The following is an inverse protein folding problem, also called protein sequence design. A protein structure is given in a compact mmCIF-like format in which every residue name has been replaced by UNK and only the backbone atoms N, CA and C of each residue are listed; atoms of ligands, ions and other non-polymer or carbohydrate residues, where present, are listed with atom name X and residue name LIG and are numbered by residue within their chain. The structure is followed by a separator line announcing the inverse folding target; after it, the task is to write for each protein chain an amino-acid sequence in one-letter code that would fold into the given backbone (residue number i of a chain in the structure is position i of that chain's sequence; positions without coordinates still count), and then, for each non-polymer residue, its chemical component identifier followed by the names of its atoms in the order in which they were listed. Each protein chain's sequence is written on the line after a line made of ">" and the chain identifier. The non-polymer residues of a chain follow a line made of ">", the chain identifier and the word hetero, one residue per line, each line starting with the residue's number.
data_IF_538933079039
#
_entry.id   IF_538933079039
#
_cell.length_a   1.000
_cell.length_b   1.000
_cell.length_c   1.000
_cell.angle_alpha   90.00
_cell.angle_beta   90.00
_cell.angle_gamma   90.00
#
_symmetry.space_group_name_H-M   'P 1'
#
loop_
_entity.id
_entity.type
_entity.pdbx_description
1 polymer ?
#
# COMPACT_ATOMS: atom_id res chain seq x y z
N UNK A 1 -39.77 -9.56 41.05
CA UNK A 1 -39.04 -9.77 41.98
C UNK A 1 -38.01 -9.14 42.60
N UNK A 2 -38.13 -9.01 43.81
CA UNK A 2 -36.58 -8.47 44.68
C UNK A 2 -35.62 -7.46 43.85
N UNK A 3 -35.20 -6.25 44.55
CA UNK A 3 -34.47 -5.23 45.51
C UNK A 3 -32.86 -6.21 45.28
N UNK A 4 -32.28 -4.53 45.51
CA UNK A 4 -31.81 -3.94 46.70
C UNK A 4 -30.97 -2.75 46.29
N UNK A 5 -31.09 -1.08 46.64
CA UNK A 5 -30.84 -0.40 47.77
C UNK A 5 -29.37 -0.81 48.30
N UNK A 6 -29.07 -0.02 49.06
CA UNK A 6 -28.79 1.44 49.67
C UNK A 6 -27.96 2.76 49.58
N UNK A 7 -27.93 3.88 49.70
CA UNK A 7 -27.72 5.14 50.04
C UNK A 7 -27.24 5.18 51.68
N UNK A 8 -26.11 5.59 52.34
CA UNK A 8 -26.02 5.76 53.45
C UNK A 8 -24.73 7.33 53.60
N UNK A 9 -25.25 7.88 53.89
CA UNK A 9 -24.62 9.43 54.13
C UNK A 9 -24.15 9.34 55.85
N UNK A 10 -22.58 9.56 55.89
CA UNK A 10 -22.00 10.03 57.42
C UNK A 10 -22.10 11.02 57.80
N UNK A 11 -22.43 11.09 59.43
CA UNK A 11 -22.49 12.18 60.18
C UNK A 11 -22.03 12.64 60.80
N UNK A 12 -21.84 13.73 61.17
CA UNK A 12 -20.52 14.86 61.78
C UNK A 12 -20.58 14.21 63.79
N UNK A 13 -20.05 13.87 63.95
CA UNK A 13 -19.88 13.49 65.23
C UNK A 13 -18.92 14.31 65.91
N UNK A 14 -18.74 15.41 66.77
CA UNK A 14 -17.87 15.93 67.78
C UNK A 14 -17.76 15.36 69.13
N UNK A 15 -17.09 15.14 69.71
CA UNK A 15 -16.93 14.23 71.40
C UNK A 15 -15.72 15.51 71.74
N UNK A 16 -15.79 16.18 72.75
CA UNK A 16 -14.78 17.19 73.21
C UNK A 16 -14.83 16.11 74.61
N UNK A 17 -13.67 15.89 75.33
CA UNK A 17 -13.48 15.64 76.75
C UNK A 17 -12.00 15.98 77.28
N UNK A 18 -11.69 16.67 78.27
CA UNK A 18 -10.74 17.16 78.66
C UNK A 18 -10.10 16.13 79.42
N UNK A 19 -8.80 16.32 79.96
CA UNK A 19 -8.34 16.41 81.46
C UNK A 19 -7.30 15.47 81.72
N UNK A 20 -5.74 15.93 81.95
CA UNK A 20 -4.45 15.40 82.49
C UNK A 20 -3.71 14.65 82.17
N UNK A 21 -2.84 15.33 81.73
CA UNK A 21 -1.56 15.55 82.79
C UNK A 21 -0.36 15.72 81.93
N UNK A 22 -0.03 16.80 82.36
CA UNK A 22 1.73 17.00 82.25
C UNK A 22 2.84 15.85 81.27
N UNK A 23 3.16 16.44 80.68
CA UNK A 23 4.77 16.24 79.98
C UNK A 23 5.37 17.31 80.45
N UNK A 24 6.56 16.52 80.71
CA UNK A 24 7.96 17.33 81.10
C UNK A 24 8.40 18.65 80.23
N UNK A 25 8.79 19.29 80.31
CA UNK A 25 9.13 20.32 79.16
C UNK A 25 10.60 20.04 78.67
N UNK A 26 10.24 20.02 77.08
CA UNK A 26 11.03 19.24 76.39
C UNK A 26 12.47 20.30 76.92
N UNK A 27 13.72 19.07 76.16
CA UNK A 27 14.95 19.65 76.42
C UNK A 27 14.71 20.90 75.30
N UNK A 28 16.23 21.19 75.55
CA UNK A 28 16.61 22.69 73.96
C UNK A 28 16.80 21.51 72.84
N UNK A 29 17.84 20.65 72.94
CA UNK A 29 17.72 19.18 71.92
C UNK A 29 16.73 18.91 71.46
N UNK A 30 15.28 18.19 72.42
CA UNK A 30 14.51 18.02 71.87
C UNK A 30 13.62 19.12 71.23
N UNK A 31 13.63 20.53 71.51
CA UNK A 31 12.58 21.32 70.87
C UNK A 31 13.59 21.70 69.33
N UNK A 32 14.93 21.38 69.21
CA UNK A 32 15.25 21.28 67.97
C UNK A 32 15.07 20.30 67.47
N UNK A 33 15.29 19.34 67.95
CA UNK A 33 15.28 17.60 66.45
C UNK A 33 13.34 17.82 66.48
N UNK A 34 12.68 18.62 67.20
CA UNK A 34 10.90 18.58 66.59
C UNK A 34 11.10 19.57 65.67
N UNK A 35 11.73 21.07 65.58
CA UNK A 35 12.07 21.94 64.52
C UNK A 35 12.63 21.53 63.43
N UNK A 36 13.25 20.75 63.25
CA UNK A 36 14.07 20.08 62.48
C UNK A 36 13.34 19.05 61.68
N UNK A 37 12.40 17.96 62.52
CA UNK A 37 10.99 17.48 62.19
C UNK A 37 10.27 17.74 61.40
N UNK A 38 9.58 18.97 61.94
CA UNK A 38 8.82 19.88 61.38
C UNK A 38 8.79 20.47 59.77
N UNK A 39 10.72 21.07 60.03
CA UNK A 39 11.09 21.58 58.92
C UNK A 39 11.31 20.35 57.52
N UNK A 40 11.61 19.55 58.02
CA UNK A 40 11.55 18.27 57.00
C UNK A 40 10.33 17.82 56.34
N UNK A 41 9.15 17.67 57.29
CA UNK A 41 8.23 17.34 56.83
C UNK A 41 7.24 18.70 56.14
N UNK A 42 7.66 19.76 56.39
CA UNK A 42 7.34 21.14 55.51
C UNK A 42 7.71 20.92 53.99
N UNK A 43 9.17 20.74 54.13
CA UNK A 43 9.99 20.21 53.03
C UNK A 43 9.46 19.04 51.80
N UNK A 44 9.30 17.97 52.34
CA UNK A 44 8.35 16.87 52.14
C UNK A 44 6.84 17.17 51.69
N UNK A 45 6.32 18.01 52.21
CA UNK A 45 4.85 18.31 51.96
C UNK A 45 4.71 19.62 50.61
N UNK A 46 5.97 20.04 50.77
CA UNK A 46 5.64 21.50 49.93
C UNK A 46 6.69 20.41 47.85
N UNK A 47 7.49 19.39 48.30
CA UNK A 47 7.87 18.91 47.36
C UNK A 47 6.78 17.73 47.02
N UNK A 48 6.28 17.40 47.67
CA UNK A 48 5.04 16.25 46.79
C UNK A 48 4.03 17.33 46.72
N UNK A 49 3.13 18.59 46.86
CA UNK A 49 2.59 19.22 46.28
C UNK A 49 2.99 19.81 45.11
N UNK A 50 4.47 20.09 44.80
CA UNK A 50 5.17 21.03 44.00
C UNK A 50 4.75 19.80 42.70
N UNK A 51 4.80 18.32 43.12
CA UNK A 51 4.97 17.59 41.95
C UNK A 51 3.19 16.79 41.63
N UNK A 52 2.15 16.88 42.69
CA UNK A 52 0.88 17.39 42.23
C UNK A 52 0.35 18.22 41.05
N UNK A 53 0.99 19.29 41.00
CA UNK A 53 1.15 20.49 40.81
C UNK A 53 1.94 20.73 39.44
N UNK A 54 2.51 20.31 39.11
CA UNK A 54 3.35 19.80 37.56
C UNK A 54 2.93 18.63 37.24
N UNK A 55 2.44 17.52 37.73
CA UNK A 55 1.64 16.47 37.28
C UNK A 55 0.25 16.93 36.83
N UNK A 56 -0.32 18.07 37.78
CA UNK A 56 -1.72 18.82 36.72
C UNK A 56 -1.33 19.34 35.71
N UNK A 57 -0.13 19.71 34.94
CA UNK A 57 0.46 20.87 34.18
C UNK A 57 0.57 19.80 33.11
N UNK A 58 1.19 18.54 33.52
CA UNK A 58 1.35 17.38 32.38
C UNK A 58 -0.49 16.77 32.25
N UNK A 59 -1.43 16.84 32.55
CA UNK A 59 -2.74 16.06 31.89
C UNK A 59 -3.90 17.53 31.75
N UNK A 60 -2.95 18.55 31.14
CA UNK A 60 -3.22 19.17 29.93
C UNK A 60 -3.61 17.58 28.75
N UNK A 61 -4.55 17.19 28.49
CA UNK A 61 -5.30 16.49 27.46
C UNK A 61 -5.02 17.11 26.31
N UNK A 62 -4.13 16.41 25.52
CA UNK A 62 -4.37 17.11 24.47
C UNK A 62 -5.45 17.73 24.03
N UNK A 63 -6.19 19.13 24.04
CA UNK A 63 -7.30 19.60 23.42
C UNK A 63 -7.20 18.87 21.98
N UNK A 64 -8.51 17.84 22.52
CA UNK A 64 -8.78 17.28 20.64
C UNK A 64 -8.96 18.12 19.61
N UNK A 65 -8.17 18.59 18.84
CA UNK A 65 -8.88 19.52 17.82
C UNK A 65 -10.24 19.36 17.42
N UNK A 66 -11.28 20.42 17.73
CA UNK A 66 -12.07 19.97 17.29
C UNK A 66 -12.37 19.37 15.49
N UNK A 67 -13.09 17.72 15.17
CA UNK A 67 -12.78 17.77 14.14
C UNK A 67 -12.84 18.74 13.13
N UNK A 68 -12.05 18.93 12.10
CA UNK A 68 -12.23 19.89 11.22
C UNK A 68 -13.31 20.12 10.53
N UNK A 69 -13.93 20.91 10.12
CA UNK A 69 -14.98 20.54 9.73
C UNK A 69 -14.75 20.29 7.83
N UNK A 70 -15.43 19.39 7.15
CA UNK A 70 -14.68 19.21 5.98
C UNK A 70 -14.81 20.22 5.33
N UNK A 71 -13.75 20.63 4.16
CA UNK A 71 -13.26 21.97 3.58
C UNK A 71 -14.40 21.92 2.61
N UNK A 72 -15.03 20.94 1.63
CA UNK A 72 -15.96 20.96 0.79
C UNK A 72 -16.74 19.56 1.17
N UNK A 73 -17.94 19.86 0.07
CA UNK A 73 -18.85 18.08 0.29
C UNK A 73 -18.52 17.48 -1.05
N UNK A 74 -18.56 16.25 -0.99
CA UNK A 74 -18.60 15.11 -2.27
C UNK A 74 -18.94 15.55 -3.30
N UNK A 75 -19.93 16.36 -3.16
CA UNK A 75 -20.45 16.66 -4.63
C UNK A 75 -19.57 17.80 -5.39
N UNK A 76 -19.58 18.65 -4.16
CA UNK A 76 -18.55 20.18 -5.13
C UNK A 76 -16.75 19.21 -5.23
N UNK A 77 -16.84 18.42 -4.48
CA UNK A 77 -15.54 17.42 -5.12
C UNK A 77 -15.58 17.20 -6.07
N UNK A 78 -16.54 16.78 -6.77
CA UNK A 78 -16.91 15.88 -7.72
C UNK A 78 -16.92 16.66 -8.54
N UNK A 79 -17.67 17.91 -8.82
CA UNK A 79 -17.70 18.59 -9.76
C UNK A 79 -16.53 19.77 -9.76
N UNK A 80 -15.51 19.59 -8.92
CA UNK A 80 -13.92 20.04 -9.43
C UNK A 80 -13.28 19.46 -9.98
N UNK A 81 -13.35 17.81 -9.92
CA UNK A 81 -12.76 17.11 -11.26
C UNK A 81 -13.13 17.05 -11.96
N UNK A 82 -14.67 17.33 -12.20
CA UNK A 82 -15.50 17.27 -13.69
C UNK A 82 -14.95 18.51 -14.18
N UNK A 83 -14.60 19.53 -13.90
CA UNK A 83 -14.45 21.00 -14.26
C UNK A 83 -13.12 21.22 -14.96
N UNK A 84 -11.83 20.19 -14.26
CA UNK A 84 -10.50 20.03 -14.86
C UNK A 84 -10.47 19.02 -15.82
N UNK A 85 -11.65 17.97 -15.95
CA UNK A 85 -11.25 16.65 -16.90
C UNK A 85 -11.70 17.63 -18.20
N UNK A 86 -11.30 16.79 -19.40
CA UNK A 86 -11.36 17.43 -20.75
C UNK A 86 -11.22 16.79 -21.66
N UNK A 87 -11.69 17.34 -22.89
CA UNK A 87 -12.00 16.33 -24.32
C UNK A 87 -10.73 16.82 -25.09
N UNK A 88 -9.49 17.12 -24.83
CA UNK A 88 -8.60 17.33 -25.72
C UNK A 88 -7.92 16.28 -26.20
N UNK A 89 -6.72 16.15 -27.03
CA UNK A 89 -5.94 16.16 -27.43
C UNK A 89 -5.42 14.66 -26.86
N UNK A 90 -5.64 12.88 -27.23
CA UNK A 90 -5.21 11.93 -26.43
C UNK A 90 -3.61 12.12 -26.63
N UNK A 91 -3.15 11.89 -24.99
CA UNK A 91 -1.27 11.59 -24.65
C UNK A 91 -1.18 10.68 -24.43
N UNK A 92 0.18 9.95 -24.20
CA UNK A 92 1.07 9.09 -23.82
C UNK A 92 1.16 9.54 -22.68
N UNK A 93 0.72 8.09 -21.39
CA UNK A 93 0.92 8.91 -20.05
C UNK A 93 2.13 7.73 -19.78
N UNK A 94 3.17 8.07 -19.59
CA UNK A 94 4.36 7.14 -18.55
C UNK A 94 5.26 6.80 -17.49
N UNK A 95 5.62 5.79 -16.83
CA UNK A 95 5.94 6.10 -15.96
C UNK A 95 7.90 6.03 -16.05
N UNK A 96 8.18 7.15 -15.12
CA UNK A 96 9.93 7.24 -15.31
C UNK A 96 10.07 7.04 -14.09
N UNK A 97 11.57 6.88 -13.89
CA UNK A 97 11.78 6.57 -11.91
C UNK A 97 12.05 7.77 -11.44
N UNK A 98 11.76 9.15 -11.96
CA UNK A 98 11.54 9.99 -11.07
C UNK A 98 9.98 10.53 -10.84
N UNK A 99 9.17 9.54 -11.51
CA UNK A 99 7.53 9.96 -11.27
C UNK A 99 7.01 10.03 -12.63
N UNK A 100 5.99 10.77 -12.92
CA UNK A 100 4.77 10.76 -13.98
C UNK A 100 5.45 12.04 -15.02
N UNK A 101 5.33 10.87 -16.67
CA UNK A 101 5.41 11.43 -17.99
C UNK A 101 4.16 12.02 -18.49
N UNK A 102 3.70 12.92 -18.94
CA UNK A 102 2.61 13.14 -19.82
C UNK A 102 3.15 14.09 -21.17
N UNK A 103 2.99 13.07 -22.46
CA UNK A 103 3.08 13.43 -23.60
C UNK A 103 4.73 13.86 -23.86
N UNK A 104 5.02 12.57 -23.14
CA UNK A 104 6.55 12.15 -23.59
C UNK A 104 7.61 13.69 -22.38
N UNK A 105 6.65 14.70 -21.65
CA UNK A 105 7.61 15.64 -21.24
C UNK A 105 7.67 14.71 -19.43
N UNK A 106 8.14 15.32 -18.55
CA UNK A 106 7.92 15.28 -17.32
C UNK A 106 6.80 16.06 -16.79
N UNK A 107 5.96 15.57 -15.69
CA UNK A 107 5.38 15.88 -14.96
C UNK A 107 5.51 16.65 -13.53
N UNK A 108 5.01 17.76 -12.98
CA UNK A 108 6.86 17.99 -11.44
C UNK A 108 5.38 18.50 -11.09
N UNK A 109 5.05 18.14 -9.34
CA UNK A 109 4.18 18.68 -8.60
C UNK A 109 5.05 19.61 -7.54
N UNK A 110 4.82 21.03 -7.02
CA UNK A 110 5.74 22.14 -6.48
C UNK A 110 5.30 21.48 -5.18
N UNK A 111 4.68 20.74 -4.59
CA UNK A 111 4.59 20.50 -3.36
C UNK A 111 4.60 19.39 -2.80
N UNK A 112 5.95 18.75 -3.74
CA UNK A 112 6.53 17.51 -3.47
C UNK A 112 7.20 16.28 -4.65
N UNK A 113 7.48 15.28 -4.05
CA UNK A 113 7.99 14.44 -5.26
C UNK A 113 6.88 13.57 -5.66
N UNK A 114 6.85 13.15 -6.84
CA UNK A 114 5.58 12.07 -7.25
C UNK A 114 6.26 10.80 -7.13
N UNK A 115 5.44 9.73 -6.15
CA UNK A 115 5.97 8.72 -5.37
C UNK A 115 5.37 7.65 -6.47
N UNK A 116 4.23 7.67 -7.36
CA UNK A 116 3.46 6.60 -7.54
C UNK A 116 1.98 7.26 -8.23
N UNK A 117 1.91 6.91 -9.50
CA UNK A 117 0.27 7.04 -9.87
C UNK A 117 -0.32 5.97 -10.16
N UNK A 118 -1.63 6.04 -10.69
CA UNK A 118 -2.24 4.97 -11.54
C UNK A 118 -3.04 5.88 -12.46
N UNK A 119 -3.18 5.15 -13.67
CA UNK A 119 -3.80 6.18 -14.73
C UNK A 119 -4.46 5.47 -15.81
N UNK A 120 -5.74 5.52 -16.46
CA UNK A 120 -6.52 5.10 -17.79
C UNK A 120 -6.05 6.08 -18.95
N UNK A 121 -5.11 5.38 -19.85
CA UNK A 121 -4.85 6.13 -21.39
C UNK A 121 -5.90 6.32 -22.13
N UNK A 122 -7.23 5.62 -22.54
CA UNK A 122 -7.86 5.82 -22.76
C UNK A 122 -8.87 7.33 -22.71
N UNK A 123 -9.23 7.69 -21.38
CA UNK A 123 -10.10 9.03 -20.56
C UNK A 123 -8.52 10.03 -20.18
N UNK A 124 -7.35 9.40 -19.98
CA UNK A 124 -6.87 10.51 -19.59
C UNK A 124 -6.24 11.05 -18.02
N UNK A 125 -7.24 9.47 -17.27
CA UNK A 125 -7.55 10.09 -15.95
C UNK A 125 -6.69 9.50 -15.30
N UNK A 126 -5.83 10.40 -14.30
CA UNK A 126 -4.69 9.96 -13.64
C UNK A 126 -4.65 10.49 -11.93
N UNK A 127 -4.72 9.70 -11.16
CA UNK A 127 -4.11 10.03 -9.73
C UNK A 127 -3.00 10.13 -8.76
N UNK A 128 -2.49 10.74 -9.20
CA UNK A 128 -0.14 10.32 -7.92
C UNK A 128 -0.62 10.64 -6.83
N UNK A 129 0.43 10.09 -6.34
CA UNK A 129 0.61 10.50 -4.86
C UNK A 129 2.23 11.12 -4.50
N UNK A 130 2.01 12.61 -4.16
CA UNK A 130 2.29 13.41 -3.77
C UNK A 130 3.22 13.14 -2.55
N UNK A 131 4.31 13.07 -1.74
CA UNK A 131 5.25 12.79 -0.61
C UNK A 131 5.31 14.29 -0.05
N UNK A 132 4.51 14.85 0.79
CA UNK A 132 4.69 15.84 1.36
C UNK A 132 5.10 15.96 3.13
N UNK A 133 5.49 14.89 3.28
CA UNK A 133 5.88 14.26 4.69
C UNK A 133 6.66 13.19 5.13
N UNK A 134 7.10 12.93 5.96
CA UNK A 134 7.45 11.78 6.42
C UNK A 134 6.74 10.19 6.19
N UNK A 135 6.08 10.76 6.60
CA UNK A 135 4.79 9.64 6.78
C UNK A 135 2.97 10.26 6.02
N UNK A 136 3.91 11.08 5.26
CA UNK A 136 2.31 11.64 4.72
C UNK A 136 2.55 12.27 3.07
N UNK A 137 1.43 11.51 2.97
CA UNK A 137 1.10 11.32 1.07
C UNK A 137 0.30 11.93 0.52
N UNK A 138 -0.11 13.20 -0.16
CA UNK A 138 -1.25 13.67 -0.54
C UNK A 138 -1.53 13.16 -2.25
N UNK A 139 -2.98 12.17 -2.24
CA UNK A 139 -3.28 11.82 -3.07
C UNK A 139 -4.10 13.18 -4.34
N UNK A 140 -3.84 13.33 -5.50
CA UNK A 140 -4.14 14.16 -6.17
C UNK A 140 -5.00 13.38 -7.65
N UNK A 141 -6.03 14.25 -8.12
CA UNK A 141 -6.45 13.84 -9.31
C UNK A 141 -6.12 15.26 -10.28
N UNK A 142 -5.82 14.26 -11.92
CA UNK A 142 -5.07 14.95 -12.85
C UNK A 142 -5.85 14.46 -13.74
N UNK A 143 -6.19 15.52 -15.03
CA UNK A 143 -6.89 15.09 -16.85
C UNK A 143 -5.13 15.65 -17.68
N UNK A 144 -4.64 14.53 -17.92
CA UNK A 144 -3.77 14.46 -19.13
C UNK A 144 -4.55 15.16 -20.35
N UNK A 145 -5.24 15.06 -20.75
CA UNK A 145 -6.69 15.47 -21.49
C UNK A 145 -6.86 16.88 -21.06
N UNK A 146 -7.02 17.12 -19.94
CA UNK A 146 -8.05 18.52 -19.75
C UNK A 146 -7.00 19.80 -18.81
N UNK A 147 -7.57 20.74 -18.30
CA UNK A 147 -6.49 21.38 -17.79
C UNK A 147 -5.53 20.85 -16.78
N UNK A 148 -4.14 20.94 -16.67
CA UNK A 148 -3.19 20.20 -16.50
C UNK A 148 -2.99 20.87 -14.77
N UNK A 149 -4.28 21.12 -13.98
CA UNK A 149 -4.93 21.39 -12.86
C UNK A 149 -5.48 20.46 -12.31
N UNK A 150 -4.16 19.92 -10.86
CA UNK A 150 -4.46 18.88 -10.07
C UNK A 150 -5.54 19.38 -9.09
N UNK A 151 -6.31 18.41 -8.82
CA UNK A 151 -7.13 18.41 -7.55
C UNK A 151 -7.21 17.28 -6.66
N UNK A 152 -6.52 17.75 -5.33
CA UNK A 152 -6.30 17.21 -4.14
C UNK A 152 -7.55 16.44 -3.57
N UNK A 153 -7.71 15.45 -3.93
CA UNK A 153 -8.51 14.14 -2.98
C UNK A 153 -8.28 13.87 -1.88
N UNK A 154 -7.60 13.93 -1.15
CA UNK A 154 -7.04 13.59 0.06
C UNK A 154 -5.45 13.26 0.50
N UNK A 155 -5.60 12.77 2.15
CA UNK A 155 -4.10 12.38 2.26
C UNK A 155 -3.90 10.76 2.92
N UNK A 156 -3.15 10.40 2.90
CA UNK A 156 -2.71 9.38 3.32
C UNK A 156 -1.42 9.45 4.25
N UNK A 157 -1.90 9.40 5.86
CA UNK A 157 -1.12 9.03 6.71
C UNK A 157 -0.57 7.47 7.40
N UNK A 158 0.88 7.21 7.05
CA UNK A 158 1.36 6.16 8.11
C UNK A 158 1.37 6.04 9.26
N UNK A 159 1.28 5.07 10.00
CA UNK A 159 1.38 5.34 11.45
C UNK A 159 1.61 3.49 11.70
N UNK A 160 2.05 3.07 12.87
CA UNK A 160 1.93 2.05 13.52
C UNK A 160 1.45 0.88 13.09
N UNK A 161 -0.19 1.54 12.83
CA UNK A 161 -1.35 0.49 12.44
C UNK A 161 -1.66 0.37 11.22
N UNK A 162 -0.59 1.02 10.33
CA UNK A 162 -0.85 0.62 8.98
C UNK A 162 -1.20 2.40 8.55
N UNK A 163 -2.24 2.32 7.36
CA UNK A 163 -2.34 3.64 6.68
C UNK A 163 -3.84 4.11 6.88
N UNK A 164 -4.17 5.28 7.24
CA UNK A 164 -5.37 6.03 6.72
C UNK A 164 -5.49 7.03 5.84
N UNK A 165 -6.59 6.53 4.88
CA UNK A 165 -7.02 8.21 3.96
C UNK A 165 -7.74 8.51 4.40
N UNK A 166 -7.65 9.85 4.38
CA UNK A 166 -8.59 11.20 4.52
C UNK A 166 -8.92 12.05 3.92
N UNK A 167 -10.01 11.85 3.17
CA UNK A 167 -10.55 13.03 1.99
C UNK A 167 -10.62 14.44 2.20
N UNK A 168 -10.61 15.19 1.45
CA UNK A 168 -10.70 16.52 1.68
C UNK A 168 -12.02 16.74 2.25
N UNK A 169 -12.93 15.64 2.11
CA UNK A 169 -14.95 16.10 2.22
C UNK A 169 -14.89 15.36 3.80
N UNK A 170 -13.26 14.94 4.28
CA UNK A 170 -13.44 14.56 5.84
C UNK A 170 -13.96 12.89 6.07
N UNK A 171 -14.22 12.05 4.52
CA UNK A 171 -14.39 10.67 5.02
C UNK A 171 -13.00 9.96 5.43
N UNK A 172 -12.72 9.34 6.30
CA UNK A 172 -11.62 8.41 6.93
C UNK A 172 -11.95 7.10 6.15
N UNK A 173 -10.74 6.61 5.55
CA UNK A 173 -10.37 4.85 5.47
C UNK A 173 -9.20 4.44 6.07
N UNK A 174 -9.26 3.17 7.19
CA UNK A 174 -7.82 2.54 7.31
C UNK A 174 -8.01 1.52 6.65
N UNK A 175 -6.19 1.18 7.07
CA UNK A 175 -6.08 -0.26 6.12
C UNK A 175 -4.80 -0.49 6.52
N UNK A 176 -4.19 -1.14 5.60
CA UNK A 176 -2.65 -1.86 5.59
C UNK A 176 -1.89 -0.49 4.64
N UNK A 177 -2.73 -0.40 3.29
CA UNK A 177 -2.03 0.61 2.54
C UNK A 177 -3.03 1.23 1.28
N UNK A 178 -2.02 2.47 0.65
CA UNK A 178 -3.18 2.95 -0.27
C UNK A 178 -2.53 3.17 -1.20
N UNK A 179 -3.46 3.04 -2.01
CA UNK A 179 -3.25 2.85 -3.83
C UNK A 179 -3.83 3.63 -4.35
N UNK A 180 -3.20 4.18 -4.86
CA UNK A 180 -3.90 5.20 -6.30
C UNK A 180 -4.39 4.05 -7.42
N UNK A 181 -5.63 4.78 -7.78
CA UNK A 181 -6.45 4.58 -9.02
C UNK A 181 -6.94 5.42 -9.92
N UNK A 182 -7.32 5.42 -11.36
CA UNK A 182 -7.41 6.97 -12.07
C UNK A 182 -8.23 7.55 -11.91
N UNK A 183 -9.35 7.11 -10.47
CA UNK A 183 -10.67 8.14 -9.86
C UNK A 183 -10.30 8.05 -8.93
N UNK A 184 -9.51 7.52 -8.07
CA UNK A 184 -9.59 7.72 -6.43
C UNK A 184 -8.48 6.80 -5.54
N UNK A 185 -8.91 6.23 -4.75
CA UNK A 185 -8.28 5.63 -3.83
C UNK A 185 -8.69 3.84 -3.49
N UNK A 186 -7.79 2.72 -3.20
CA UNK A 186 -8.29 1.63 -2.75
C UNK A 186 -7.26 1.63 -1.78
N UNK A 187 -7.90 1.48 -0.34
CA UNK A 187 -7.67 1.28 0.87
C UNK A 187 -7.59 -0.34 1.16
N UNK A 188 -6.44 -0.72 1.11
CA UNK A 188 -6.27 -1.98 1.73
C UNK A 188 -6.41 -2.99 2.80
N UNK A 189 -6.48 -3.61 2.99
CA UNK A 189 -6.66 -4.77 4.20
C UNK A 189 -6.35 -6.27 3.94
N UNK A 190 -5.99 -7.07 5.15
CA UNK A 190 -5.14 -8.23 4.72
C UNK A 190 -6.70 -9.16 4.16
N UNK A 191 -7.99 -8.97 4.15
CA UNK A 191 -9.30 -10.17 3.43
C UNK A 191 -9.97 -8.86 2.51
N UNK A 192 -9.35 -7.85 2.13
CA UNK A 192 -10.65 -6.60 1.98
C UNK A 192 -9.45 -5.25 1.00
N UNK A 193 -10.74 -4.62 0.18
CA UNK A 193 -10.06 -3.57 0.02
C UNK A 193 -11.70 -2.78 -0.14
N UNK A 194 -11.36 -1.18 0.23
CA UNK A 194 -11.94 -0.57 -0.11
C UNK A 194 -11.98 0.53 -1.52
N UNK A 195 -12.57 1.09 -2.23
CA UNK A 195 -12.83 2.15 -2.91
C UNK A 195 -13.28 3.03 -3.12
N UNK A 196 -12.42 4.50 -2.75
CA UNK A 196 -12.89 5.54 -2.52
C UNK A 196 -12.48 6.38 -4.11
N UNK A 197 -14.03 6.62 -4.60
CA UNK A 197 -14.43 7.99 -5.42
C UNK A 197 -14.96 8.83 -5.26
N UNK A 198 -14.32 10.38 -5.42
CA UNK A 198 -15.23 11.38 -4.72
C UNK A 198 -16.76 11.29 -5.71
N UNK A 199 -17.77 11.95 -5.33
CA UNK A 199 -18.92 11.69 -5.06
C UNK A 199 -19.50 10.38 -5.04
N UNK A 200 -18.80 9.32 -4.96
CA UNK A 200 -19.70 8.11 -5.21
C UNK A 200 -19.35 7.24 -3.58
N UNK A 201 -20.45 7.04 -3.68
CA UNK A 201 -20.58 5.68 -2.54
C UNK A 201 -19.12 4.67 -2.38
N UNK A 202 -18.25 4.95 -1.06
CA UNK A 202 -16.92 3.35 -0.75
C UNK A 202 -17.72 2.34 -0.92
N UNK A 203 -17.29 1.82 -2.21
CA UNK A 203 -17.08 -0.13 -2.77
C UNK A 203 -16.21 -0.63 -1.77
N UNK A 204 -16.63 -2.32 -1.83
CA UNK A 204 -15.84 -2.94 -1.17
C UNK A 204 -15.45 -4.01 -2.04
N UNK A 205 -14.56 -4.59 -1.74
CA UNK A 205 -14.18 -6.30 -2.36
C UNK A 205 -13.11 -7.30 -1.56
N UNK A 206 -13.44 -8.19 -1.51
CA UNK A 206 -13.23 -9.15 -0.41
C UNK A 206 -12.39 -10.01 -1.00
N UNK A 207 -11.36 -10.33 -0.51
CA UNK A 207 -9.88 -11.03 -1.39
C UNK A 207 -10.28 -13.04 -0.84
N UNK A 208 -9.62 -13.38 -0.96
CA UNK A 208 -9.93 -14.59 -0.88
C UNK A 208 -8.97 -15.23 0.15
N UNK A 209 -9.16 -16.22 1.25
CA UNK A 209 -8.58 -16.71 1.98
C UNK A 209 -6.98 -17.24 1.39
N UNK A 210 -5.81 -17.04 2.08
CA UNK A 210 -4.77 -17.40 1.41
C UNK A 210 -4.17 -16.35 0.74
N UNK A 211 -4.82 -15.01 0.18
CA UNK A 211 -4.29 -14.15 -0.57
C UNK A 211 -4.29 -12.88 0.08
N UNK A 212 -3.81 -11.94 0.33
CA UNK A 212 -3.81 -10.15 0.06
C UNK A 212 -3.48 -9.54 -1.41
N UNK A 213 -3.88 -8.48 -0.86
CA UNK A 213 -3.73 -7.16 -2.23
C UNK A 213 -2.23 -7.08 -2.26
N UNK A 214 -1.73 -7.52 -3.62
CA UNK A 214 -0.21 -6.68 -3.85
C UNK A 214 0.08 -5.83 -3.56
N UNK A 215 1.09 -4.89 -2.84
CA UNK A 215 1.77 -3.79 -1.94
C UNK A 215 1.44 -2.54 -3.52
N UNK A 216 1.85 -3.23 -4.54
CA UNK A 216 1.96 -2.18 -5.82
C UNK A 216 1.27 -3.04 -6.97
N UNK A 217 -0.02 -2.04 -7.40
CA UNK A 217 -0.33 -2.17 -8.86
C UNK A 217 0.01 -1.45 -9.75
N UNK A 218 0.30 -2.19 -10.85
CA UNK A 218 0.24 -1.04 -12.22
C UNK A 218 -0.23 -1.44 -13.21
N UNK A 219 -1.32 -1.66 -13.02
CA UNK A 219 -2.88 -1.46 -13.93
C UNK A 219 -3.77 -0.88 -13.13
N UNK A 220 -4.56 -0.54 -13.95
CA UNK A 220 -5.58 0.50 -12.88
C UNK A 220 -6.88 -0.21 -12.97
N UNK A 221 -7.24 -0.12 -11.72
CA UNK A 221 -8.37 -0.63 -10.59
C UNK A 221 -9.91 -0.45 -11.02
N UNK A 222 -9.63 1.56 -11.15
CA UNK A 222 -10.54 1.87 -11.47
C UNK A 222 -11.59 1.80 -12.83
N UNK A 223 -10.76 1.67 -13.80
CA UNK A 223 -10.87 1.12 -15.33
C UNK A 223 -11.37 -0.26 -15.59
N UNK A 224 -10.53 -1.15 -15.09
CA UNK A 224 -10.73 -2.82 -15.00
C UNK A 224 -11.67 -3.67 -14.48
N UNK A 225 -11.55 -3.12 -13.15
CA UNK A 225 -12.36 -3.65 -12.09
C UNK A 225 -11.51 -4.54 -10.84
N UNK A 226 -10.31 -4.90 -12.05
CA UNK A 226 -9.50 -5.78 -11.39
C UNK A 226 -8.11 -5.65 -10.35
N UNK A 227 -7.99 -6.35 -9.42
CA UNK A 227 -6.67 -5.86 -8.52
C UNK A 227 -5.86 -6.85 -8.40
N UNK A 228 -4.66 -7.02 -8.59
CA UNK A 228 -3.58 -8.24 -8.36
C UNK A 228 -3.33 -8.48 -6.52
N UNK A 229 -3.48 -9.42 -6.62
CA UNK A 229 -3.79 -10.45 -5.82
C UNK A 229 -2.28 -11.24 -5.36
N UNK A 230 -1.65 -11.22 -4.12
CA UNK A 230 -0.40 -12.29 -4.04
C UNK A 230 -0.94 -13.11 -2.72
N UNK A 231 -0.09 -14.62 -3.47
CA UNK A 231 -0.51 -15.72 -2.39
C UNK A 231 0.42 -15.01 -1.23
N UNK A 232 -0.32 -15.39 -0.09
CA UNK A 232 0.65 -15.31 1.80
C UNK A 232 0.91 -16.55 1.51
N UNK A 233 2.54 -16.64 2.38
CA UNK A 233 3.85 -17.45 2.33
C UNK A 233 3.17 -18.40 3.24
N UNK A 234 3.01 -20.04 3.40
CA UNK A 234 2.91 -20.59 4.41
C UNK A 234 3.37 -20.47 5.66
N UNK A 235 2.51 -19.81 6.35
CA UNK A 235 3.34 -20.10 8.01
C UNK A 235 4.20 -21.37 8.16
N UNK A 236 5.00 -20.63 8.88
CA UNK A 236 6.60 -22.02 9.55
C UNK A 236 6.04 -22.83 10.65
N UNK A 237 6.12 -23.42 10.19
CA UNK A 237 6.15 -24.92 11.04
C UNK A 237 4.63 -25.82 10.98
N UNK A 238 4.07 -25.37 9.67
CA UNK A 238 2.90 -26.53 8.91
C UNK A 238 3.37 -28.12 8.57
N UNK A 239 3.18 -28.69 8.88
CA UNK A 239 3.42 -30.63 8.49
C UNK A 239 3.32 -30.48 7.22
N UNK A 240 2.41 -29.29 6.27
CA UNK A 240 2.43 -29.52 5.07
C UNK A 240 4.01 -29.32 4.38
N UNK A 241 4.55 -29.13 4.88
CA UNK A 241 6.06 -28.55 4.39
C UNK A 241 6.79 -30.12 3.77
N UNK A 242 6.69 -31.14 4.76
CA UNK A 242 7.07 -32.58 3.93
C UNK A 242 6.34 -33.29 3.14
N UNK A 243 4.83 -32.42 2.68
CA UNK A 243 4.07 -33.18 1.67
C UNK A 243 4.41 -32.22 0.44
N UNK A 244 4.95 -30.97 0.35
CA UNK A 244 4.66 -30.52 -0.31
C UNK A 244 6.35 -30.15 -1.14
N UNK A 245 7.37 -30.69 -0.25
CA UNK A 245 8.56 -30.74 -0.63
C UNK A 245 9.13 -32.21 -1.94
N UNK A 246 7.88 -32.98 -1.48
CA UNK A 246 7.74 -34.22 -1.83
C UNK A 246 6.76 -34.84 -3.31
N UNK A 247 6.15 -33.30 -2.69
CA UNK A 247 5.61 -33.40 -4.62
C UNK A 247 6.03 -32.71 -5.21
N UNK A 248 7.05 -31.89 -5.09
CA UNK A 248 7.92 -30.87 -6.12
C UNK A 248 8.77 -31.53 -6.75
N UNK A 249 9.28 -32.88 -6.42
CA UNK A 249 10.12 -33.76 -6.87
C UNK A 249 9.77 -35.31 -7.54
N UNK A 250 8.71 -35.36 -7.03
CA UNK A 250 7.92 -36.82 -7.25
C UNK A 250 6.78 -36.78 -8.57
N UNK A 251 6.20 -35.96 -8.94
CA UNK A 251 4.82 -35.72 -10.45
C UNK A 251 5.66 -35.21 -11.37
N UNK A 252 6.36 -36.21 -12.59
CA UNK A 252 5.82 -36.58 -13.68
C UNK A 252 5.99 -34.96 -14.41
N UNK A 253 6.81 -35.00 -15.66
CA UNK A 253 6.06 -34.16 -16.85
C UNK A 253 5.28 -33.11 -17.15
N UNK A 254 5.73 -32.40 -16.58
CA UNK A 254 4.61 -30.79 -16.58
C UNK A 254 4.99 -30.59 -15.65
N UNK A 255 5.54 -29.08 -15.73
CA UNK A 255 6.19 -28.18 -15.01
C UNK A 255 4.80 -27.42 -13.57
N UNK A 256 5.01 -27.54 -12.47
CA UNK A 256 3.72 -26.77 -11.92
C UNK A 256 3.49 -25.19 -12.00
N UNK A 257 2.69 -25.13 -12.02
CA UNK A 257 2.29 -23.29 -12.13
C UNK A 257 2.48 -23.07 -11.05
N UNK A 258 3.66 -22.00 -11.56
CA UNK A 258 3.76 -21.09 -10.13
C UNK A 258 2.67 -20.36 -9.77
N UNK A 259 1.52 -20.81 -9.24
CA UNK A 259 0.11 -19.85 -8.95
C UNK A 259 0.43 -18.37 -7.91
N UNK A 260 1.66 -17.93 -7.85
CA UNK A 260 1.81 -17.25 -6.65
C UNK A 260 1.25 -15.50 -6.67
N UNK A 261 0.45 -15.44 -7.87
CA UNK A 261 -0.28 -14.10 -8.07
C UNK A 261 -1.71 -14.49 -9.12
N UNK A 262 -2.59 -13.15 -8.89
CA UNK A 262 -3.92 -13.83 -9.34
C UNK A 262 -4.63 -12.27 -9.87
N UNK A 263 -5.10 -11.95 -10.85
CA UNK A 263 -5.94 -10.80 -11.00
C UNK A 263 -7.56 -11.32 -11.07
N UNK A 264 -8.10 -10.86 -9.27
CA UNK A 264 -9.33 -10.14 -8.46
C UNK A 264 -10.37 -9.48 -9.45
N UNK A 265 -11.17 -9.54 -9.52
CA UNK A 265 -11.95 -8.91 -10.02
C UNK A 265 -13.36 -8.68 -9.06
N UNK A 266 -12.92 -6.77 -8.93
CA UNK A 266 -13.84 -6.69 -7.31
C UNK A 266 -15.33 -7.22 -7.14
N UNK A 267 -16.12 -7.12 -8.38
CA UNK A 267 -17.62 -7.20 -8.01
C UNK A 267 -17.80 -8.50 -8.31
N UNK A 268 -17.17 -9.00 -9.08
CA UNK A 268 -17.75 -10.72 -9.44
C UNK A 268 -17.27 -11.81 -9.01
N UNK A 269 -15.84 -11.44 -8.04
CA UNK A 269 -15.09 -12.25 -7.79
C UNK A 269 -14.48 -13.12 -8.79
N UNK A 270 -14.61 -13.05 -9.73
CA UNK A 270 -13.61 -13.69 -10.80
C UNK A 270 -12.54 -13.22 -10.66
N UNK A 271 -11.18 -15.03 -10.60
CA UNK A 271 -9.90 -14.92 -10.61
C UNK A 271 -9.45 -15.09 -12.24
N UNK A 272 -7.86 -14.60 -12.24
CA UNK A 272 -7.48 -14.89 -13.49
C UNK A 272 -5.81 -15.08 -12.74
N UNK A 273 -5.70 -16.63 -13.00
CA UNK A 273 -4.26 -16.98 -12.13
C UNK A 273 -2.99 -16.94 -13.51
N UNK A 274 -2.33 -15.92 -12.70
CA UNK A 274 -1.10 -15.60 -13.27
C UNK A 274 0.03 -16.80 -12.26
N UNK A 275 1.16 -17.52 -13.78
CA UNK A 275 2.14 -18.36 -13.73
C UNK A 275 3.76 -17.75 -12.88
N UNK A 276 3.56 -17.26 -12.02
CA UNK A 276 4.62 -16.28 -11.43
C UNK A 276 4.84 -16.52 -9.87
N UNK A 277 5.96 -17.23 -9.70
CA UNK A 277 6.24 -17.04 -8.30
C UNK A 277 6.41 -16.01 -7.01
N UNK A 278 6.22 -16.22 -6.08
CA UNK A 278 6.01 -14.92 -4.96
C UNK A 278 7.59 -14.80 -4.55
N UNK A 279 8.37 -15.82 -5.03
CA UNK A 279 9.83 -15.86 -4.56
C UNK A 279 10.88 -15.01 -4.79
N UNK A 280 10.61 -14.70 -6.84
CA UNK A 280 11.40 -13.99 -7.42
C UNK A 280 11.68 -13.05 -7.23
N UNK A 281 10.61 -12.07 -6.16
CA UNK A 281 10.71 -10.54 -5.73
C UNK A 281 11.97 -9.72 -5.08
N UNK A 282 12.96 -10.96 -4.15
CA UNK A 282 13.99 -10.37 -3.34
C UNK A 282 15.03 -9.67 -4.13
N UNK A 283 15.97 -8.65 -3.61
CA UNK A 283 17.13 -8.65 -3.88
C UNK A 283 18.61 -8.94 -2.83
N UNK A 284 19.60 -9.33 -2.95
CA UNK A 284 20.31 -9.54 -2.04
C UNK A 284 21.12 -8.67 -2.29
N UNK A 285 21.67 -8.28 -0.93
CA UNK A 285 23.09 -7.00 -0.96
C UNK A 285 24.09 -7.67 0.16
N UNK A 286 25.15 -7.95 -0.16
CA UNK A 286 26.11 -8.68 0.37
C UNK A 286 27.05 -7.08 1.12
N UNK A 287 27.34 -7.53 2.50
CA UNK A 287 27.82 -6.65 3.44
C UNK A 287 29.37 -7.38 3.87
N UNK A 288 30.21 -5.79 4.46
CA UNK A 288 31.49 -6.73 5.09
C UNK A 288 32.25 -7.28 4.22
N UNK A 289 32.00 -7.32 2.96
CA UNK A 289 33.60 -7.61 1.51
C UNK A 289 34.73 -7.68 1.55
N UNK A 290 35.46 -8.62 1.83
CA UNK A 290 37.47 -8.42 1.87
C UNK A 290 37.71 -9.02 0.88
N UNK A 291 38.58 -9.12 0.04
CA UNK A 291 39.05 -9.71 -0.81
C UNK A 291 40.05 -11.10 -0.47
N UNK A 292 39.73 -12.13 -0.33
CA UNK A 292 40.05 -13.26 0.06
C UNK A 292 41.14 -13.78 -0.86
N UNK A 293 40.99 -13.74 -2.63
CA UNK A 293 42.18 -13.70 -3.46
C UNK A 293 41.62 -12.78 -4.43
N UNK A 294 42.38 -12.79 -5.90
CA UNK A 294 42.20 -12.37 -7.29
C UNK A 294 41.11 -12.46 -7.82
N UNK A 295 40.11 -13.67 -7.69
CA UNK A 295 39.08 -13.79 -7.85
C UNK A 295 37.54 -14.35 -7.01
N UNK A 296 37.97 -13.51 -5.34
CA UNK A 296 37.09 -14.20 -4.79
C UNK A 296 37.12 -13.27 -3.31
N UNK A 297 35.72 -12.94 -3.22
CA UNK A 297 35.47 -11.70 -1.90
C UNK A 297 34.85 -12.70 -1.06
N UNK A 298 35.20 -12.42 0.34
CA UNK A 298 34.22 -13.28 1.84
C UNK A 298 33.78 -12.44 2.13
N UNK A 299 32.41 -12.13 1.92
CA UNK A 299 31.38 -11.51 3.09
C UNK A 299 31.03 -11.57 3.82
N UNK A 300 30.64 -10.77 5.10
CA UNK A 300 29.99 -10.93 6.49
C UNK A 300 29.12 -11.32 6.46
N UNK A 301 28.25 -11.10 5.48
CA UNK A 301 27.09 -11.81 5.49
C UNK A 301 26.44 -11.22 4.34
N UNK A 302 24.86 -11.47 4.00
CA UNK A 302 23.66 -11.01 3.19
C UNK A 302 22.50 -10.52 3.65
N UNK A 303 22.06 -9.67 3.18
CA UNK A 303 20.60 -9.17 3.84
C UNK A 303 19.65 -9.36 2.05
N UNK A 304 18.29 -9.65 2.42
CA UNK A 304 17.70 -10.37 1.62
C UNK A 304 16.18 -9.60 1.59
N UNK A 305 15.66 -8.76 1.17
CA UNK A 305 14.85 -8.01 1.05
C UNK A 305 13.55 -7.76 -0.50
N UNK A 306 12.31 -7.35 -0.50
CA UNK A 306 12.03 -6.89 -1.69
C UNK A 306 12.07 -5.50 -2.01
N UNK A 307 12.67 -5.28 -3.84
CA UNK A 307 12.54 -4.43 -4.38
C UNK A 307 12.32 -4.33 -5.60
N UNK A 308 11.97 -3.15 -6.26
CA UNK A 308 11.56 -3.27 -7.38
C UNK A 308 12.72 -2.84 -8.53
N UNK A 309 13.69 -2.44 -7.93
CA UNK A 309 15.33 -2.25 -8.42
C UNK A 309 16.31 -2.72 -8.16
N UNK A 310 17.12 -3.21 -8.74
CA UNK A 310 18.23 -3.39 -8.25
C UNK A 310 19.19 -2.50 -7.49
N UNK A 311 20.31 -3.08 -7.19
CA UNK A 311 21.46 -1.76 -6.54
C UNK A 311 22.00 -1.12 -7.02
N UNK A 312 21.88 -0.96 -8.57
CA UNK A 312 22.36 -0.47 -9.69
C UNK A 312 21.31 0.76 -10.21
N UNK A 313 20.38 0.42 -9.44
CA UNK A 313 18.73 1.10 -10.37
C UNK A 313 18.23 0.01 -11.11
N UNK A 314 18.97 -0.57 -12.08
CA UNK A 314 18.03 -1.36 -12.97
C UNK A 314 16.94 -2.10 -12.33
N UNK A 315 15.87 -2.18 -13.74
CA UNK A 315 14.99 -3.26 -12.86
C UNK A 315 14.93 -4.47 -12.33
N UNK A 316 14.36 -4.68 -10.99
CA UNK A 316 14.82 -6.20 -10.62
C UNK A 316 13.48 -7.14 -11.39
N UNK A 317 14.14 -7.40 -12.75
CA UNK A 317 13.29 -8.05 -13.55
C UNK A 317 12.53 -9.47 -12.72
N UNK A 318 12.58 -10.24 -11.69
CA UNK A 318 12.20 -10.97 -11.05
C UNK A 318 10.53 -10.14 -10.16
N UNK A 319 10.77 -9.33 -9.99
CA UNK A 319 9.80 -8.46 -9.23
C UNK A 319 8.17 -8.47 -9.95
N UNK A 320 7.52 -9.37 -9.66
CA UNK A 320 5.93 -9.22 -10.86
C UNK A 320 5.20 -7.96 -10.91
N UNK A 321 5.80 -6.99 -10.27
CA UNK A 321 5.90 -5.17 -10.45
C UNK A 321 6.14 -5.37 -12.02
N UNK A 322 7.42 -5.64 -12.47
CA UNK A 322 8.07 -5.68 -14.13
C UNK A 322 7.28 -6.17 -14.64
N UNK A 323 6.40 -7.55 -14.07
CA UNK A 323 6.08 -9.22 -14.88
C UNK A 323 4.39 -8.92 -15.37
N UNK A 324 3.54 -7.98 -14.91
CA UNK A 324 2.03 -8.10 -14.77
C UNK A 324 2.02 -6.65 -14.99
N UNK A 325 1.09 -6.64 -16.92
CA UNK A 325 0.26 -4.96 -16.72
C UNK A 325 -1.08 -5.20 -17.28
N UNK A 326 -1.85 -4.69 -16.38
CA UNK A 326 -3.48 -4.67 -16.94
C UNK A 326 -4.40 -3.65 -17.17
N UNK A 327 -4.56 -3.58 -18.25
CA UNK A 327 -5.48 -1.89 -18.89
C UNK A 327 -6.53 -2.43 -19.27
N UNK A 328 -7.70 -1.58 -19.35
CA UNK A 328 -8.79 -1.05 -20.04
C UNK A 328 -8.93 -0.96 -21.22
N UNK A 329 -9.56 -1.73 -22.34
CA UNK A 329 -9.11 -1.38 -23.93
C UNK A 329 -10.92 -1.34 -24.59
N UNK A 330 -11.13 -0.56 -25.68
CA UNK A 330 -12.19 -0.62 -25.86
C UNK A 330 -12.93 -2.17 -26.21
N UNK A 331 -12.08 -3.30 -26.25
CA UNK A 331 -12.67 -4.96 -26.23
C UNK A 331 -12.74 -5.37 -25.19
N UNK A 332 -12.92 -4.22 -24.09
CA UNK A 332 -12.49 -4.90 -22.52
C UNK A 332 -11.10 -4.84 -22.18
N UNK A 333 -11.08 -5.44 -20.71
CA UNK A 333 -9.48 -5.65 -19.74
C UNK A 333 -9.36 -6.63 -20.40
N UNK A 334 -7.72 -6.07 -20.51
CA UNK A 334 -6.61 -6.85 -21.08
C UNK A 334 -5.44 -7.42 -20.29
N UNK A 335 -4.34 -8.57 -19.82
CA UNK A 335 -2.99 -8.39 -19.27
C UNK A 335 -2.27 -8.76 -19.82
N UNK A 336 -1.15 -8.21 -20.18
CA UNK A 336 0.18 -8.25 -20.63
C UNK A 336 0.63 -9.31 -19.78
N UNK A 337 1.37 -10.64 -19.70
CA UNK A 337 1.90 -10.84 -18.29
C UNK A 337 3.16 -11.69 -18.70
N UNK A 338 4.57 -11.83 -18.14
CA UNK A 338 5.54 -12.37 -18.51
C UNK A 338 5.62 -13.90 -17.46
N UNK A 339 5.42 -14.82 -18.26
CA UNK A 339 4.99 -15.99 -17.34
C UNK A 339 5.83 -17.08 -17.78
N UNK A 340 5.81 -18.58 -17.20
CA UNK A 340 6.63 -19.62 -17.47
C UNK A 340 8.21 -19.19 -17.23
N UNK A 341 8.43 -18.91 -15.88
CA UNK A 341 9.45 -18.20 -15.05
C UNK A 341 10.76 -17.43 -16.62
N UNK A 342 9.24 -16.43 -16.58
CA UNK A 342 10.27 -15.76 -17.72
C UNK A 342 10.33 -16.03 -19.31
N UNK A 343 9.82 -17.58 -19.60
CA UNK A 343 9.81 -17.51 -20.95
C UNK A 343 9.16 -17.41 -22.21
N UNK A 344 7.37 -17.12 -21.42
CA UNK A 344 6.65 -16.17 -22.41
C UNK A 344 6.11 -15.25 -21.94
N UNK A 345 5.23 -14.32 -22.81
CA UNK A 345 5.08 -13.26 -22.82
C UNK A 345 3.56 -13.88 -23.14
N UNK A 346 2.21 -13.25 -22.31
CA UNK A 346 1.10 -13.57 -23.12
C UNK A 346 0.17 -12.69 -22.61
N UNK A 347 -0.72 -12.62 -23.59
CA UNK A 347 -1.77 -11.25 -23.55
C UNK A 347 -2.60 -12.42 -23.32
N UNK A 348 -3.92 -11.63 -22.42
CA UNK A 348 -5.14 -12.72 -21.49
C UNK A 348 -6.05 -11.84 -21.68
N UNK A 349 -7.08 -12.12 -22.23
CA UNK A 349 -8.46 -11.45 -22.46
C UNK A 349 -9.59 -11.97 -20.75
N UNK A 350 -9.40 -11.12 -19.72
CA UNK A 350 -9.42 -11.09 -18.22
C UNK A 350 -11.07 -11.26 -18.08
N UNK A 351 -12.14 -11.42 -19.17
CA UNK A 351 -13.38 -11.64 -19.37
C UNK A 351 -13.64 -12.42 -19.72
N UNK A 352 -12.76 -13.59 -20.54
CA UNK A 352 -12.87 -14.77 -20.58
C UNK A 352 -11.92 -15.53 -20.49
N UNK A 353 -10.75 -15.19 -19.06
CA UNK A 353 -9.83 -16.24 -19.19
C UNK A 353 -8.67 -16.80 -20.27
N UNK A 354 -8.71 -16.61 -21.64
CA UNK A 354 -7.99 -16.77 -22.37
C UNK A 354 -6.70 -16.29 -23.05
N UNK A 355 -5.85 -16.63 -23.33
CA UNK A 355 -4.73 -16.47 -23.11
C UNK A 355 -3.88 -16.54 -24.32
N UNK A 356 -2.67 -15.92 -24.98
CA UNK A 356 -2.02 -16.24 -26.20
C UNK A 356 -0.94 -15.61 -25.93
N UNK A 357 0.38 -16.43 -25.64
CA UNK A 357 1.28 -16.20 -26.11
C UNK A 357 1.88 -15.60 -27.38
N UNK A 358 1.95 -14.09 -27.25
CA UNK A 358 2.87 -13.15 -28.28
C UNK A 358 4.37 -13.40 -28.47
N UNK A 359 5.03 -13.28 -27.55
CA UNK A 359 6.17 -14.11 -27.75
C UNK A 359 6.93 -15.28 -26.65
N UNK A 360 7.72 -15.77 -27.28
CA UNK A 360 8.40 -17.12 -26.04
C UNK A 360 10.11 -16.91 -26.76
N UNK A 361 10.50 -17.23 -25.38
CA UNK A 361 12.31 -17.48 -25.62
C UNK A 361 12.50 -18.65 -24.69
N UNK A 362 13.23 -19.81 -25.13
CA UNK A 362 13.72 -20.92 -24.34
C UNK A 362 14.41 -20.73 -23.05
N UNK A 363 15.31 -19.92 -23.27
CA UNK A 363 16.50 -19.03 -22.28
C UNK A 363 15.94 -18.02 -21.62
N UNK A 364 14.35 -17.51 -21.50
CA UNK A 364 14.49 -16.74 -20.98
C UNK A 364 14.28 -15.32 -21.63
N UNK A 365 13.20 -14.71 -21.10
CA UNK A 365 13.16 -12.94 -21.57
C UNK A 365 13.59 -12.24 -20.59
N UNK A 366 14.54 -11.58 -21.28
CA UNK A 366 15.35 -10.14 -19.95
C UNK A 366 14.32 -9.40 -19.36
N UNK A 367 13.40 -8.66 -20.03
CA UNK A 367 12.94 -7.91 -19.48
C UNK A 367 11.68 -7.51 -20.98
N UNK A 368 10.59 -6.83 -20.78
CA UNK A 368 9.54 -6.42 -21.27
C UNK A 368 9.19 -4.97 -21.03
N UNK A 369 8.76 -3.83 -21.80
CA UNK A 369 7.97 -3.08 -21.74
C UNK A 369 6.86 -2.86 -22.42
N UNK A 370 5.42 -2.09 -21.37
CA UNK A 370 3.58 -2.21 -22.65
C UNK A 370 3.47 -0.74 -22.21
N UNK A 371 3.07 -0.69 -23.54
CA UNK A 371 2.69 1.11 -23.34
C UNK A 371 1.86 0.86 -24.00
N UNK A 372 0.37 1.65 -23.38
CA UNK A 372 -1.14 1.63 -24.09
C UNK A 372 -0.91 3.40 -24.70
N UNK A 373 -0.92 2.99 -25.87
CA UNK A 373 -1.55 4.27 -26.33
C UNK A 373 -3.28 4.78 -26.06
N UNK A 374 -3.68 6.18 -26.56
CA UNK A 374 -4.52 6.61 -26.30
C UNK A 374 -5.75 5.97 -26.66
N UNK A 375 -5.91 5.38 -27.91
CA UNK A 375 -6.92 4.50 -28.56
C UNK A 375 -7.38 3.00 -28.22
N UNK A 376 -6.25 2.50 -27.12
CA UNK A 376 -6.33 1.66 -26.59
C UNK A 376 -5.83 0.63 -27.57
N UNK A 377 -4.59 0.52 -28.27
CA UNK A 377 -3.73 -0.42 -28.84
C UNK A 377 -2.28 -0.47 -27.77
N UNK A 378 -2.31 -1.83 -27.40
CA UNK A 378 -0.73 -1.69 -26.44
C UNK A 378 0.34 -2.44 -26.79
N UNK A 379 1.40 -1.95 -27.04
CA UNK A 379 2.49 -1.61 -27.56
C UNK A 379 3.18 -2.56 -26.73
N UNK A 380 4.17 -4.31 -27.02
CA UNK A 380 5.26 -4.49 -26.39
C UNK A 380 6.14 -4.45 -27.11
N UNK A 381 7.61 -4.25 -26.12
CA UNK A 381 8.87 -4.13 -26.65
C UNK A 381 9.48 -5.31 -25.68
N UNK A 382 10.33 -6.33 -26.11
CA UNK A 382 10.76 -6.69 -25.40
C UNK A 382 12.43 -7.25 -25.34
N UNK A 383 13.29 -7.41 -24.66
CA UNK A 383 14.46 -7.75 -24.79
C UNK A 383 14.82 -9.22 -24.90
N UNK A 384 14.91 -9.80 -25.86
CA UNK A 384 15.32 -11.41 -25.81
C UNK A 384 16.89 -11.84 -26.26
N UNK A 385 17.68 -11.42 -24.96
CA UNK A 385 19.30 -11.96 -25.05
C UNK A 385 19.75 -10.38 -25.27
N UNK A 386 19.91 -10.62 -26.78
CA UNK A 386 21.17 -9.34 -27.75
C UNK A 386 20.95 -8.78 -28.63
N UNK A 387 19.31 -9.08 -28.30
CA UNK A 387 18.25 -8.33 -29.63
C UNK A 387 16.69 -8.13 -28.85
N UNK A 388 16.17 -6.66 -29.42
CA UNK A 388 14.84 -6.35 -29.13
C UNK A 388 13.79 -6.76 -30.16
N UNK A 389 12.91 -7.40 -29.63
CA UNK A 389 11.53 -7.63 -30.30
C UNK A 389 10.58 -6.76 -29.81
N UNK A 390 9.53 -6.12 -30.91
CA UNK A 390 8.13 -5.34 -30.91
C UNK A 390 7.51 -5.98 -31.37
N UNK A 391 6.01 -6.02 -30.45
CA UNK A 391 4.69 -6.22 -31.15
C UNK A 391 3.95 -4.60 -31.01
N UNK A 392 3.86 -4.10 -32.17
CA UNK A 392 2.88 -3.23 -32.27
C UNK A 392 2.00 -3.18 -31.64
N UNK A 393 1.06 -4.31 -31.96
CA UNK A 393 -0.31 -4.32 -31.37
C UNK A 393 -0.22 -5.69 -30.89
N UNK A 394 -0.38 -5.87 -29.48
CA UNK A 394 -0.79 -7.02 -28.85
C UNK A 394 -2.12 -7.72 -29.07
N UNK A 395 -3.16 -7.06 -29.18
CA UNK A 395 -4.69 -7.13 -29.20
C UNK A 395 -4.90 -7.83 -30.93
N UNK A 396 -4.31 -6.91 -32.05
CA UNK A 396 -4.16 -8.07 -33.24
C UNK A 396 -3.66 -9.31 -32.81
N UNK A 397 -2.06 -9.45 -32.41
CA UNK A 397 -1.63 -10.76 -32.47
C UNK A 397 -2.22 -11.74 -31.03
N UNK A 398 -2.87 -11.00 -30.01
CA UNK A 398 -4.04 -11.94 -29.42
C UNK A 398 -5.12 -12.48 -30.23
N UNK A 399 -5.57 -11.90 -31.25
CA UNK A 399 -6.81 -12.28 -31.77
C UNK A 399 -6.16 -13.12 -32.96
N UNK A 400 -4.99 -12.72 -33.64
CA UNK A 400 -4.63 -14.10 -34.73
C UNK A 400 -4.10 -15.26 -33.93
N UNK A 401 -3.89 -14.96 -32.78
CA UNK A 401 -3.29 -16.42 -32.15
C UNK A 401 -4.47 -17.22 -31.74
N UNK A 402 -5.75 -16.85 -31.34
CA UNK A 402 -6.87 -17.65 -31.13
C UNK A 402 -7.60 -18.00 -32.37
N UNK A 403 -7.30 -17.67 -33.18
CA UNK A 403 -7.77 -17.61 -34.81
C UNK A 403 -7.13 -19.11 -35.03
N UNK A 404 -5.82 -19.00 -34.83
CA UNK A 404 -4.80 -20.36 -34.94
C UNK A 404 -5.28 -21.69 -33.96
N UNK A 405 -5.67 -21.02 -32.58
CA UNK A 405 -6.12 -22.25 -31.33
C UNK A 405 -7.49 -22.87 -32.33
N UNK A 406 -8.38 -21.88 -32.65
CA UNK A 406 -9.79 -22.75 -32.88
C UNK A 406 -9.09 -23.32 -34.21
N UNK A 407 -8.07 -23.20 -35.26
CA UNK A 407 -8.34 -23.79 -36.46
C UNK A 407 -7.26 -25.62 -36.33
N UNK A 408 -6.97 -25.42 -35.02
CA UNK A 408 -6.65 -26.84 -34.59
C UNK A 408 -7.39 -27.75 -34.02
N UNK A 409 -8.31 -27.21 -33.62
CA UNK A 409 -9.52 -28.16 -33.04
C UNK A 409 -10.17 -28.68 -33.94
#
# INVERSE_FOLDING_TARGET
>A
MNRKLLSTAIVAGVVTLAGCSSQPPLTPEQKAMQQQMQQAFIARMQAGTQKILNGQMQNRQPQQAAPSQPAITEEELAQKIASVQGEGQPVNIERSRDGLRIGGAPYLDPEGEITNFSANALTGDIVYAVKVGRDQIKMKYLSAVGELLPVTIGTATRSAAGQTFRSVTGQTISGNSVIGTSKGVLVTREGSAFHYVPGNATTSAIVPEGYRVAPLQKGDFASTGYMLIEKLPPEEGSVAELGSIVNSLGSSVGLAEADGYMLLHAKTGKTVKLDISIEDKDVQQMYGCKPRNSFINECAGMNVYQSMYELDGSRNTGHYFWRIDWMDTPKGPFAVVQEAGTRKINVIDLEQDQRVTVLSRTLGINSHNVEQAPDGTISIEARMGFSNKRVDDALAAYEKGMQKLAQKD
#
